data_IF_965583498951
#
_entry.id   IF_965583498951
#
_cell.length_a   1.000
_cell.length_b   1.000
_cell.length_c   1.000
_cell.angle_alpha   90.00
_cell.angle_beta   90.00
_cell.angle_gamma   90.00
#
_symmetry.space_group_name_H-M   'P 1'
#
loop_
_entity.id
_entity.type
_entity.pdbx_description
1 polymer ?
#
# COMPACT_ATOMS: atom_id res chain seq x y z
N UNK A 1 0.65 -8.93 -22.40
CA UNK A 1 1.72 -7.80 -21.70
C UNK A 1 2.63 -8.27 -21.24
N UNK A 2 3.13 -9.42 -21.04
CA UNK A 2 4.76 -10.09 -20.87
C UNK A 2 5.07 -10.12 -21.78
N UNK A 3 4.48 -10.91 -23.41
CA UNK A 3 5.49 -11.02 -24.23
C UNK A 3 5.72 -9.39 -24.70
N UNK A 4 5.50 -8.49 -24.99
CA UNK A 4 5.11 -7.22 -24.58
C UNK A 4 6.67 -6.79 -24.02
N UNK A 5 6.50 -6.70 -22.83
CA UNK A 5 7.66 -6.70 -21.88
C UNK A 5 9.26 -7.22 -21.94
N UNK A 6 8.86 -8.57 -22.48
CA UNK A 6 10.29 -9.60 -22.78
C UNK A 6 10.49 -9.61 -24.12
N UNK A 7 10.00 -9.43 -25.02
CA UNK A 7 10.27 -8.97 -26.99
C UNK A 7 11.19 -7.79 -27.58
N UNK A 8 11.93 -6.81 -25.90
CA UNK A 8 12.92 -5.64 -26.42
C UNK A 8 14.22 -6.62 -25.92
N UNK A 9 14.59 -7.77 -24.93
CA UNK A 9 15.46 -8.50 -24.49
C UNK A 9 15.76 -9.79 -25.17
N UNK A 10 14.70 -10.22 -25.44
CA UNK A 10 14.73 -11.51 -26.45
C UNK A 10 14.72 -11.54 -27.42
N UNK A 11 15.35 -12.70 -28.37
CA UNK A 11 15.00 -13.15 -29.78
C UNK A 11 13.72 -13.38 -30.25
N UNK A 12 13.58 -12.81 -31.88
CA UNK A 12 12.10 -12.68 -32.15
C UNK A 12 11.71 -14.62 -32.02
N UNK A 13 12.68 -15.46 -32.26
CA UNK A 13 12.03 -16.96 -31.95
C UNK A 13 11.55 -17.43 -30.65
N UNK A 14 12.20 -16.83 -29.73
CA UNK A 14 11.69 -17.43 -28.36
C UNK A 14 10.34 -16.26 -28.11
N UNK A 15 10.66 -14.81 -28.21
CA UNK A 15 9.57 -14.07 -28.42
C UNK A 15 8.02 -15.01 -28.17
N UNK A 16 8.35 -15.82 -29.61
CA UNK A 16 6.89 -16.41 -30.00
C UNK A 16 5.91 -17.17 -29.29
N UNK A 17 7.33 -17.77 -28.35
CA UNK A 17 6.88 -19.07 -27.47
C UNK A 17 6.38 -18.48 -26.16
N UNK A 18 6.57 -17.09 -25.75
CA UNK A 18 6.41 -17.26 -24.50
C UNK A 18 4.97 -16.46 -24.35
N UNK A 19 4.15 -16.90 -23.13
CA UNK A 19 2.26 -16.60 -23.35
C UNK A 19 2.02 -15.27 -23.16
N UNK A 20 0.78 -14.68 -23.68
CA UNK A 20 0.88 -13.00 -23.55
C UNK A 20 0.26 -12.85 -22.32
N UNK A 21 -0.48 -13.84 -21.76
CA UNK A 21 -0.76 -13.74 -20.40
C UNK A 21 -0.31 -14.37 -19.29
N UNK A 22 0.40 -14.81 -17.94
CA UNK A 22 0.47 -15.37 -16.80
C UNK A 22 -1.10 -15.42 -16.06
N UNK A 23 -1.39 -16.60 -15.86
CA UNK A 23 -2.08 -16.81 -14.77
C UNK A 23 -1.94 -16.89 -13.47
N UNK A 24 -1.69 -16.52 -12.80
CA UNK A 24 -0.96 -16.19 -10.86
C UNK A 24 -2.03 -16.63 -9.87
N UNK A 25 -3.04 -17.45 -10.17
CA UNK A 25 -4.15 -17.75 -9.58
C UNK A 25 -3.98 -17.82 -7.60
N UNK A 26 -2.86 -18.93 -7.37
CA UNK A 26 -2.73 -19.19 -6.09
C UNK A 26 -2.40 -17.70 -5.48
N UNK A 27 -0.88 -17.43 -6.22
CA UNK A 27 0.05 -16.41 -6.06
C UNK A 27 -0.76 -14.76 -5.64
N UNK A 28 -1.98 -14.66 -6.42
CA UNK A 28 -2.82 -13.88 -6.49
C UNK A 28 -3.46 -13.40 -5.55
N UNK A 29 -3.96 -14.19 -4.94
CA UNK A 29 -4.17 -14.85 -3.37
C UNK A 29 -3.72 -14.31 -2.33
N UNK A 30 -2.48 -14.42 -2.22
CA UNK A 30 -1.29 -14.31 -1.54
C UNK A 30 -1.31 -12.76 -1.37
N UNK A 31 -0.95 -12.11 -3.07
CA UNK A 31 -1.07 -11.03 -3.48
C UNK A 31 -1.48 -9.68 -2.43
N UNK A 32 -2.93 -10.49 -2.37
CA UNK A 32 -4.03 -9.91 -2.10
C UNK A 32 -4.30 -10.17 -0.04
N UNK A 33 -4.13 -10.37 0.42
CA UNK A 33 -3.60 -10.94 1.72
C UNK A 33 -2.52 -10.20 1.94
N UNK A 34 -1.43 -10.04 1.77
CA UNK A 34 -0.25 -8.91 1.79
C UNK A 34 -1.06 -7.48 1.76
N UNK A 35 -1.35 -7.11 0.59
CA UNK A 35 -2.40 -5.89 0.22
C UNK A 35 -3.23 -5.25 1.61
N UNK A 36 -3.64 -6.23 1.62
CA UNK A 36 -4.90 -6.39 3.34
C UNK A 36 -4.01 -5.77 4.29
N UNK A 37 -3.06 -6.51 4.63
CA UNK A 37 -2.44 -6.26 5.79
C UNK A 37 -1.34 -5.19 5.49
N UNK A 38 -0.98 -4.54 4.74
CA UNK A 38 -0.15 -3.77 4.55
C UNK A 38 -1.27 -2.35 4.35
N UNK A 39 -2.23 -2.35 3.71
CA UNK A 39 -2.94 -1.25 3.78
C UNK A 39 -3.82 -0.86 5.47
N UNK A 40 -4.06 -1.91 5.97
CA UNK A 40 -4.56 -1.98 7.15
C UNK A 40 -3.65 -1.64 8.43
N UNK A 41 -2.57 -1.25 8.09
CA UNK A 41 -0.78 -0.77 9.24
C UNK A 41 -0.42 0.61 8.32
N UNK A 42 -0.31 0.20 7.18
CA UNK A 42 0.25 1.51 6.38
C UNK A 42 -0.21 3.27 7.19
N UNK A 43 -1.41 3.40 7.39
CA UNK A 43 -2.20 4.35 7.78
C UNK A 43 -1.55 4.35 9.38
N UNK A 44 -1.05 3.23 10.12
CA UNK A 44 -0.78 3.25 11.49
C UNK A 44 0.76 3.30 11.82
N UNK A 45 1.27 3.37 11.04
CA UNK A 45 2.60 3.35 10.86
C UNK A 45 3.23 4.97 10.66
N UNK A 46 2.39 5.04 9.91
CA UNK A 46 2.51 7.01 9.56
C UNK A 46 1.58 7.81 10.72
N UNK A 47 1.73 7.66 12.06
CA UNK A 47 0.95 8.41 13.22
C UNK A 47 1.78 8.95 14.25
N UNK A 48 1.19 9.85 15.03
CA UNK A 48 1.80 10.31 15.90
C UNK A 48 1.82 11.64 15.73
N UNK A 49 1.46 12.59 15.14
CA UNK A 49 0.71 13.86 14.67
C UNK A 49 -0.46 14.67 14.50
N UNK A 50 -0.59 15.46 15.81
CA UNK A 50 -2.13 16.01 15.61
C UNK A 50 -2.80 15.86 14.12
N UNK A 51 -3.77 15.12 13.73
CA UNK A 51 -4.87 15.11 12.26
C UNK A 51 -3.84 14.43 11.14
N UNK A 52 -2.89 13.86 10.94
CA UNK A 52 -1.94 13.46 10.53
C UNK A 52 -2.78 11.91 9.95
N UNK A 53 -3.28 11.22 10.72
CA UNK A 53 -3.74 9.82 10.63
C UNK A 53 -5.15 9.94 9.89
N UNK A 54 -6.27 11.36 10.58
CA UNK A 54 -7.69 11.44 9.83
C UNK A 54 -7.24 12.02 8.48
N UNK A 55 -6.65 13.02 8.82
CA UNK A 55 -5.96 14.08 7.33
C UNK A 55 -5.31 13.03 6.19
N UNK A 56 -4.27 12.35 6.59
CA UNK A 56 -3.97 11.48 5.25
C UNK A 56 -5.45 10.67 4.24
N UNK A 57 -6.09 9.88 5.48
CA UNK A 57 -6.96 8.95 5.55
C UNK A 57 -8.29 9.81 4.51
N UNK A 58 -8.56 11.18 4.79
CA UNK A 58 -9.60 11.88 4.22
C UNK A 58 -8.90 12.17 2.92
N UNK A 59 -7.50 12.54 2.97
CA UNK A 59 -6.44 12.61 0.93
C UNK A 59 -6.37 11.49 0.25
N UNK A 60 -6.47 10.51 0.75
CA UNK A 60 -6.55 9.40 0.02
C UNK A 60 -7.89 9.11 -0.66
N UNK A 61 -9.08 9.18 0.73
CA UNK A 61 -10.25 8.73 0.20
C UNK A 61 -10.94 9.63 -0.74
N UNK A 62 -10.69 10.76 -0.62
CA UNK A 62 -11.26 11.80 -1.79
C UNK A 62 -10.05 11.36 -3.09
N UNK A 63 -9.24 11.04 -3.17
CA UNK A 63 -8.25 10.67 -4.55
C UNK A 63 -8.86 9.38 -5.34
N UNK A 64 -9.78 8.55 -4.48
CA UNK A 64 -10.34 7.04 -4.90
C UNK A 64 -11.35 7.74 -5.28
N UNK A 65 -12.16 8.43 -4.52
CA UNK A 65 -13.51 9.06 -5.19
C UNK A 65 -13.37 10.07 -6.31
N UNK A 66 -12.42 10.64 -6.32
CA UNK A 66 -12.15 11.31 -7.71
C UNK A 66 -11.85 10.66 -8.58
N UNK A 67 -11.30 9.21 -8.39
CA UNK A 67 -10.93 8.51 -9.65
C UNK A 67 -12.17 7.44 -9.98
N UNK A 68 -12.81 7.24 -8.76
CA UNK A 68 -14.09 6.43 -9.17
C UNK A 68 -15.43 6.92 -9.98
N UNK A 69 -15.40 8.60 -10.07
CA UNK A 69 -16.02 9.21 -10.48
C UNK A 69 -15.79 9.50 -11.73
N UNK A 70 -14.89 9.80 -12.27
CA UNK A 70 -13.79 9.63 -13.73
C UNK A 70 -14.16 8.42 -14.09
N UNK A 71 -14.19 7.21 -13.84
CA UNK A 71 -14.19 5.57 -14.06
C UNK A 71 -15.38 5.56 -14.54
N UNK A 72 -16.09 5.75 -13.86
CA UNK A 72 -17.66 5.95 -14.02
C UNK A 72 -18.30 6.38 -15.04
N UNK A 73 -17.74 7.39 -15.47
CA UNK A 73 -17.88 8.01 -17.18
C UNK A 73 -17.71 7.74 -18.27
N UNK A 74 -16.40 6.89 -17.94
CA UNK A 74 -15.20 6.24 -18.52
C UNK A 74 -15.45 5.41 -19.41
N UNK A 75 -15.71 4.30 -18.45
CA UNK A 75 -15.33 2.74 -18.41
C UNK A 75 -17.08 2.22 -18.42
N UNK A 76 -17.43 2.13 -19.39
CA UNK A 76 -19.13 1.22 -19.06
C UNK A 76 -19.22 -0.22 -18.62
N UNK A 77 -17.86 -1.00 -18.67
CA UNK A 77 -17.75 -2.04 -18.80
C UNK A 77 -17.70 -2.71 -16.79
N UNK A 78 -16.76 -1.22 -16.31
CA UNK A 78 -17.01 -1.39 -15.20
C UNK A 78 -17.60 -0.46 -14.08
N UNK A 79 -18.53 -0.07 -14.51
CA UNK A 79 -19.59 1.15 -14.15
C UNK A 79 -20.42 0.79 -12.69
N UNK A 80 -20.61 -0.48 -12.57
CA UNK A 80 -20.86 -1.16 -11.24
C UNK A 80 -20.12 -1.19 -10.12
N UNK A 81 -18.83 -1.46 -10.53
CA UNK A 81 -17.46 -1.38 -9.45
C UNK A 81 -17.20 -0.78 -9.11
N UNK A 82 -17.36 0.30 -9.84
CA UNK A 82 -16.63 1.65 -9.34
C UNK A 82 -17.65 2.70 -8.71
N UNK A 83 -19.53 2.20 -8.90
CA UNK A 83 -20.33 2.86 -8.51
C UNK A 83 -20.58 2.00 -6.66
N UNK A 84 -20.10 0.92 -6.58
CA UNK A 84 -20.51 0.07 -5.65
C UNK A 84 -19.03 0.68 -4.54
N UNK A 85 -17.90 0.76 -5.26
CA UNK A 85 -16.65 1.36 -4.05
C UNK A 85 -17.17 2.79 -3.95
N UNK A 86 -17.87 3.89 -4.48
CA UNK A 86 -18.62 5.11 -4.41
C UNK A 86 -19.32 5.12 -3.30
N UNK A 87 -20.02 4.03 -3.18
CA UNK A 87 -21.38 3.50 -2.01
C UNK A 87 -20.75 3.43 -0.47
N UNK A 88 -19.32 2.55 -0.73
CA UNK A 88 -18.48 2.90 0.70
C UNK A 88 -17.58 4.36 0.98
N UNK A 89 -16.73 4.51 -0.47
CA UNK A 89 -16.36 5.54 -0.01
C UNK A 89 -16.98 6.98 0.66
N UNK A 90 -18.22 7.50 0.39
CA UNK A 90 -19.04 8.80 0.30
C UNK A 90 -18.98 9.04 2.10
N UNK A 91 -19.61 7.49 2.57
CA UNK A 91 -20.08 7.60 3.94
C UNK A 91 -18.30 7.59 4.72
N UNK A 92 -17.32 7.25 4.39
CA UNK A 92 -16.25 7.21 4.62
C UNK A 92 -15.63 8.08 5.24
N UNK A 93 -15.62 9.12 3.69
CA UNK A 93 -15.04 10.27 3.45
C UNK A 93 -15.45 11.44 4.67
N UNK A 94 -17.25 11.23 4.68
CA UNK A 94 -17.67 11.99 5.33
C UNK A 94 -17.54 11.82 7.18
N UNK A 95 -17.28 10.52 7.17
CA UNK A 95 -16.56 10.53 8.92
C UNK A 95 -15.65 10.88 8.99
N UNK A 96 -14.52 10.68 8.01
CA UNK A 96 -13.09 11.08 8.40
C UNK A 96 -12.98 12.47 8.35
N UNK A 97 -13.59 12.99 7.65
CA UNK A 97 -14.20 14.93 7.30
C UNK A 97 -14.74 15.16 8.85
N UNK A 98 -15.70 14.47 9.75
CA UNK A 98 -15.70 14.71 10.54
C UNK A 98 -15.01 14.82 12.22
N UNK A 99 -14.05 13.79 12.34
CA UNK A 99 -13.08 13.08 12.54
C UNK A 99 -11.83 13.96 12.81
N UNK A 100 -11.72 14.37 11.19
CA UNK A 100 -10.38 15.10 11.25
C UNK A 100 -10.79 16.69 11.65
N UNK A 101 -12.17 16.89 11.74
CA UNK A 101 -12.19 18.70 12.44
C UNK A 101 -12.09 18.89 13.71
N UNK A 102 -12.07 17.25 14.79
CA UNK A 102 -11.56 17.50 15.92
C UNK A 102 -10.39 16.75 16.37
N UNK A 103 -9.66 16.32 15.14
CA UNK A 103 -8.41 15.78 15.40
C UNK A 103 -7.45 16.67 14.77
N UNK A 104 -7.66 17.76 13.98
CA UNK A 104 -6.72 18.27 13.82
C UNK A 104 -6.05 19.33 14.63
N UNK A 105 -5.32 20.00 14.54
CA UNK A 105 -4.42 20.51 15.33
C UNK A 105 -5.22 22.06 15.91
N UNK A 106 -5.50 22.16 17.70
CA UNK A 106 -4.89 21.73 18.41
C UNK A 106 -6.00 20.31 18.78
N UNK A 107 -5.66 19.14 18.92
CA UNK A 107 -6.01 17.97 18.79
C UNK A 107 -7.21 17.58 20.14
N UNK A 108 -8.60 17.57 19.82
CA UNK A 108 -9.38 17.81 20.94
C UNK A 108 -9.81 16.01 21.36
N UNK A 109 -9.97 14.90 20.30
CA UNK A 109 -9.65 13.80 20.43
C UNK A 109 -8.64 13.21 19.09
N UNK A 110 -8.20 11.96 19.85
CA UNK A 110 -7.47 11.19 19.53
C UNK A 110 -8.01 10.07 18.89
N UNK A 111 -7.42 9.45 17.53
CA UNK A 111 -8.63 9.06 16.42
C UNK A 111 -8.01 6.83 16.98
N UNK A 112 -6.59 6.95 17.46
CA UNK A 112 -5.94 5.48 17.71
C UNK A 112 -6.31 4.37 16.63
N UNK A 113 -5.75 3.69 17.18
CA UNK A 113 -5.67 2.14 16.13
C UNK A 113 -7.04 1.95 15.18
N UNK A 114 -7.64 2.14 15.86
CA UNK A 114 -9.34 1.35 15.82
C UNK A 114 -9.44 2.42 14.35
N UNK A 115 -9.18 3.99 13.70
CA UNK A 115 -9.42 4.55 12.74
C UNK A 115 -8.43 4.15 11.98
N UNK A 116 -7.35 3.88 12.70
CA UNK A 116 -6.26 3.30 11.64
C UNK A 116 -6.55 1.87 10.31
N UNK A 117 -7.44 1.41 11.48
CA UNK A 117 -7.29 -0.20 10.91
C UNK A 117 -8.86 -0.34 9.67
N UNK A 118 -9.44 0.82 10.77
CA UNK A 118 -10.94 0.88 9.87
C UNK A 118 -10.83 1.53 8.41
N UNK A 119 -9.93 2.70 8.17
CA UNK A 119 -9.43 3.30 7.11
C UNK A 119 -8.66 2.38 5.45
N UNK A 120 -7.74 1.62 6.52
CA UNK A 120 -7.11 0.81 6.10
C UNK A 120 -7.86 0.16 5.20
N UNK A 121 -8.87 -0.87 6.13
CA UNK A 121 -9.56 -1.60 5.63
C UNK A 121 -10.73 -1.31 4.57
N UNK A 122 -11.07 0.13 4.81
CA UNK A 122 -12.39 0.56 4.15
C UNK A 122 -11.73 0.74 2.86
N UNK A 123 -10.19 1.11 2.75
CA UNK A 123 -9.79 1.91 1.31
C UNK A 123 -9.43 0.53 0.67
N UNK A 124 -8.86 -0.64 1.26
CA UNK A 124 -8.76 -1.81 0.48
C UNK A 124 -9.71 -2.96 0.01
N UNK A 125 -10.41 -3.04 1.08
CA UNK A 125 -11.66 -3.24 0.03
C UNK A 125 -12.48 -3.05 -1.15
N UNK A 126 -12.34 -1.70 -0.96
CA UNK A 126 -13.07 -1.09 -2.23
C UNK A 126 -12.37 -0.97 -3.50
N UNK A 127 -10.98 -1.10 -2.97
CA UNK A 127 -10.33 -1.17 -4.00
C UNK A 127 -9.68 -2.78 -4.88
N UNK A 128 -10.31 -4.23 -3.92
CA UNK A 128 -10.66 -5.49 -4.76
C UNK A 128 -11.96 -5.23 -4.90
N UNK A 129 -12.72 -4.91 -4.74
CA UNK A 129 -13.61 -4.81 -5.07
C UNK A 129 -14.11 -4.18 -6.57
N UNK A 130 -13.04 -3.16 -6.76
CA UNK A 130 -13.51 -2.25 -7.56
C UNK A 130 -12.35 -2.46 -8.74
N UNK A 131 -11.47 -3.41 -8.33
CA UNK A 131 -10.83 -3.48 -8.99
C UNK A 131 -9.62 -2.94 -9.58
N UNK A 132 -9.21 -2.30 -8.65
CA UNK A 132 -8.45 -1.42 -8.63
C UNK A 132 -7.49 -1.43 -8.08
N UNK A 133 -7.33 -1.94 -7.23
CA UNK A 133 -6.18 -2.56 -6.34
C UNK A 133 -4.59 -1.90 -6.50
N UNK A 134 -3.78 -2.08 -7.75
CA UNK A 134 -3.06 -1.27 -8.47
C UNK A 134 -2.54 0.33 -8.20
N UNK A 135 -3.80 0.16 -8.19
CA UNK A 135 -4.09 1.88 -8.30
C UNK A 135 -4.19 2.43 -6.66
N UNK A 136 -4.88 1.71 -5.49
CA UNK A 136 -4.85 1.61 -4.57
C UNK A 136 -3.23 1.69 -3.71
N UNK A 137 -2.62 1.25 -4.41
CA UNK A 137 -0.93 1.22 -4.00
C UNK A 137 -0.07 2.81 -4.54
N UNK A 138 -0.57 2.97 -5.72
CA UNK A 138 0.06 3.71 -6.13
C UNK A 138 -0.46 5.26 -5.35
N UNK A 139 -1.75 5.40 -4.63
CA UNK A 139 -2.38 6.39 -3.89
C UNK A 139 -1.53 6.31 -2.56
N UNK A 140 -1.06 5.09 -2.25
CA UNK A 140 -0.62 4.88 -1.08
C UNK A 140 1.46 4.63 -1.17
N UNK A 141 1.71 5.54 -2.03
CA UNK A 141 3.09 5.81 -2.12
C UNK A 141 3.71 6.69 -0.98
N UNK A 142 3.15 7.48 -0.34
CA UNK A 142 4.11 8.25 0.42
C UNK A 142 4.39 7.30 2.00
N UNK A 143 3.14 6.41 2.15
CA UNK A 143 3.40 5.26 3.14
C UNK A 143 4.05 4.59 2.66
N UNK A 144 4.25 3.91 1.45
CA UNK A 144 5.47 2.87 1.01
C UNK A 144 6.53 3.57 1.62
N UNK A 145 6.95 4.46 1.17
CA UNK A 145 8.06 5.34 1.40
C UNK A 145 8.60 5.42 2.40
N UNK A 146 7.35 5.29 3.66
CA UNK A 146 7.26 5.73 4.69
C UNK A 146 8.51 4.36 5.76
N UNK A 147 7.25 3.50 5.29
CA UNK A 147 7.58 2.24 5.88
C UNK A 147 8.99 1.65 6.10
N UNK A 148 10.00 2.19 5.43
CA UNK A 148 11.58 2.07 5.73
C UNK A 148 11.58 3.01 6.88
N UNK A 149 12.09 1.36 8.11
CA UNK A 149 12.27 1.76 9.16
C UNK A 149 13.72 1.57 9.71
N UNK A 150 14.41 2.75 10.02
CA UNK A 150 15.67 2.60 10.34
C UNK A 150 15.64 2.53 11.92
N UNK A 151 16.77 1.26 12.76
CA UNK A 151 16.79 0.58 13.69
C UNK A 151 18.36 1.05 14.68
N UNK A 152 18.70 0.76 15.41
CA UNK A 152 19.83 0.80 15.79
C UNK A 152 20.18 -1.16 15.78
N UNK A 153 21.27 -1.19 15.04
CA UNK A 153 21.65 -2.90 15.03
C UNK A 153 21.70 -3.78 16.78
N UNK A 154 22.32 -2.41 17.67
CA UNK A 154 22.16 -2.98 19.29
C UNK A 154 21.09 -3.35 19.61
N UNK A 155 19.74 -2.78 19.01
CA UNK A 155 18.64 -3.28 19.71
C UNK A 155 17.87 -4.30 18.96
N UNK A 156 18.26 -4.57 18.39
CA UNK A 156 17.87 -6.00 17.74
C UNK A 156 18.10 -7.44 18.71
N UNK A 157 16.86 -7.33 19.33
CA UNK A 157 17.18 -8.92 20.11
C UNK A 157 16.80 -10.16 19.24
N UNK A 158 17.12 -11.48 19.71
CA UNK A 158 17.09 -12.35 18.44
C UNK A 158 16.38 -12.65 18.07
N UNK A 159 14.66 -12.42 18.58
CA UNK A 159 13.47 -12.92 17.92
C UNK A 159 13.36 -11.88 16.80
N UNK A 160 14.31 -10.52 16.47
CA UNK A 160 13.71 -9.55 15.80
C UNK A 160 15.21 -9.98 15.01
N UNK A 161 16.07 -10.23 15.58
CA UNK A 161 16.98 -10.92 14.16
C UNK A 161 16.45 -12.56 13.45
N UNK A 162 15.62 -12.83 14.33
CA UNK A 162 15.22 -14.24 13.28
C UNK A 162 14.42 -13.58 12.24
N UNK A 163 13.07 -13.08 13.08
CA UNK A 163 12.55 -12.63 11.80
C UNK A 163 12.49 -11.66 10.84
N UNK A 164 14.05 -10.88 10.49
CA UNK A 164 14.34 -9.84 9.68
C UNK A 164 15.04 -11.39 8.77
N UNK A 165 15.79 -12.02 9.60
CA UNK A 165 16.01 -13.39 8.03
C UNK A 165 15.09 -13.81 7.21
N UNK A 166 14.22 -14.32 8.22
CA UNK A 166 12.87 -14.75 7.95
C UNK A 166 12.42 -14.11 6.89
N UNK A 167 11.92 -13.18 6.92
CA UNK A 167 10.78 -12.20 5.92
C UNK A 167 11.92 -12.09 4.80
N UNK A 168 13.23 -11.84 5.07
CA UNK A 168 14.35 -11.61 4.07
C UNK A 168 14.47 -12.96 2.84
N UNK A 169 14.35 -14.34 3.59
CA UNK A 169 14.26 -15.26 2.99
C UNK A 169 13.42 -15.48 1.92
N UNK A 170 12.16 -14.94 2.44
CA UNK A 170 10.87 -14.31 1.46
C UNK A 170 10.59 -13.72 0.51
N UNK A 171 11.62 -12.58 0.64
CA UNK A 171 11.66 -11.57 -0.24
C UNK A 171 10.74 -10.35 -0.19
N UNK A 172 9.87 -10.23 1.40
CA UNK A 172 8.99 -9.38 1.95
C UNK A 172 9.93 -8.41 2.30
N UNK A 173 11.02 -8.53 2.85
CA UNK A 173 11.73 -7.47 3.29
C UNK A 173 13.26 -7.47 2.31
N UNK A 174 13.76 -5.84 2.61
CA UNK A 174 15.33 -5.94 2.76
C UNK A 174 15.91 -5.10 3.73
N UNK A 175 16.58 -5.67 4.04
CA UNK A 175 17.31 -4.89 5.06
C UNK A 175 18.87 -4.22 4.56
N UNK A 176 19.17 -3.12 4.85
CA UNK A 176 20.91 -2.49 4.37
C UNK A 176 21.14 -2.39 6.01
N UNK A 177 22.37 -2.98 6.07
CA UNK A 177 23.09 -2.26 7.20
C UNK A 177 23.97 -0.56 6.77
N UNK A 178 24.29 -0.02 7.97
CA UNK A 178 25.18 1.67 7.39
C UNK A 178 25.56 1.98 8.90
N UNK A 179 26.47 2.37 8.42
CA UNK A 179 27.29 3.60 10.03
C UNK A 179 26.79 4.94 9.52
N UNK A 180 26.20 5.00 10.70
CA UNK A 180 25.32 6.86 10.87
C UNK A 180 25.48 7.24 12.27
N UNK A 181 26.48 7.96 12.57
CA UNK A 181 27.44 8.55 13.88
C UNK A 181 27.99 7.54 14.31
N UNK A 182 28.94 6.87 14.20
CA UNK A 182 29.88 5.71 14.82
C UNK A 182 28.56 5.05 15.54
N UNK A 183 27.71 4.02 14.97
CA UNK A 183 26.97 3.42 15.56
C UNK A 183 26.02 2.59 14.00
N UNK A 184 26.09 1.18 14.02
CA UNK A 184 25.88 0.31 13.26
C UNK A 184 24.32 0.50 13.30
N UNK A 185 23.29 1.13 12.37
CA UNK A 185 22.10 0.75 12.01
C UNK A 185 21.47 0.08 10.49
N UNK A 186 20.36 -0.23 11.04
CA UNK A 186 19.70 -1.52 9.95
C UNK A 186 18.71 -0.51 9.69
N UNK A 187 18.43 -0.23 8.56
CA UNK A 187 17.38 0.44 7.71
C UNK A 187 16.97 -0.72 6.97
N UNK A 188 15.42 -1.14 7.01
CA UNK A 188 14.38 -2.12 6.83
C UNK A 188 13.48 -1.23 5.71
N UNK A 189 13.51 -1.98 4.66
CA UNK A 189 12.24 -1.75 3.68
C UNK A 189 11.45 -2.73 3.59
N UNK A 190 10.27 -2.79 3.99
CA UNK A 190 9.42 -3.54 3.98
C UNK A 190 8.86 -3.59 2.38
N UNK A 191 8.40 -4.31 1.51
CA UNK A 191 7.89 -4.63 0.15
C UNK A 191 8.83 -3.98 -1.14
N UNK A 192 10.16 -4.04 -0.92
CA UNK A 192 10.83 -3.69 -2.26
C UNK A 192 10.49 -3.84 -3.30
N UNK A 193 10.38 -5.02 -3.56
CA UNK A 193 10.00 -5.43 -5.38
C UNK A 193 8.56 -4.59 -5.80
N UNK A 194 7.94 -3.95 -4.86
CA UNK A 194 6.66 -3.32 -5.02
C UNK A 194 7.05 -1.99 -5.58
N UNK A 195 8.21 -1.19 -4.63
CA UNK A 195 8.58 -0.18 -5.01
C UNK A 195 9.89 0.13 -6.59
N UNK A 196 10.56 -0.85 -6.26
CA UNK A 196 11.54 -1.10 -7.85
C UNK A 196 10.36 -1.14 -8.72
N UNK A 197 9.08 -2.28 -9.06
CA UNK A 197 8.23 -2.33 -10.28
C UNK A 197 7.43 -0.86 -10.07
N UNK A 198 7.30 0.38 -9.56
CA UNK A 198 6.75 1.25 -9.31
C UNK A 198 7.96 2.29 -10.13
N UNK A 199 9.19 2.49 -10.32
CA UNK A 199 9.85 3.28 -10.22
C UNK A 199 10.86 2.77 -11.57
N UNK A 200 10.47 1.80 -12.35
CA UNK A 200 10.70 1.28 -13.38
C UNK A 200 9.69 1.15 -14.37
#
# INVERSE_FOLDING_TARGET
MVRAMLAPFVPSWISQSIPATINIHHLYYVFMCMVVVFCTNAINILAGVNGLESGQAVVIGASVVLFNLIQVTRVEEQYWDHLLSLYFLIPFLTCALALYQFNKYPARVFVGDTFCYWAGMTLVVVSILGHFSKTMILFLIPQVGMSMAEFKESNLKFLGNFTLKLFSAFGLLHSRSFDRDGMRQVLVIFLREMFDFLTK
#
